data_IF_279528095715
#
_entry.id   IF_279528095715
#
_cell.length_a   1.000
_cell.length_b   1.000
_cell.length_c   1.000
_cell.angle_alpha   90.00
_cell.angle_beta   90.00
_cell.angle_gamma   90.00
#
_symmetry.space_group_name_H-M   'P 1'
#
loop_
_entity.id
_entity.type
_entity.pdbx_description
1 polymer ?
#
# COMPACT_ATOMS: atom_id res chain seq x y z
N UNK A 1 21.01 10.18 15.24
CA UNK A 1 19.86 8.84 15.10
C UNK A 1 20.91 7.94 14.66
N UNK A 2 21.46 6.62 14.93
CA UNK A 2 22.33 6.08 14.52
C UNK A 2 21.07 4.82 13.26
N UNK A 3 21.86 5.47 12.20
CA UNK A 3 21.48 4.08 10.98
C UNK A 3 22.09 2.82 11.69
N UNK A 4 20.43 1.89 12.37
CA UNK A 4 21.13 0.53 12.37
C UNK A 4 21.28 0.00 11.07
N UNK A 5 22.78 -0.22 10.63
CA UNK A 5 23.50 -1.51 9.74
C UNK A 5 22.91 -2.71 9.41
N UNK A 6 21.58 -2.94 8.57
CA UNK A 6 20.67 -3.95 8.89
C UNK A 6 21.47 -4.68 8.21
N UNK A 7 22.76 -5.10 7.56
CA UNK A 7 23.12 -5.85 6.86
C UNK A 7 22.58 -6.20 5.11
N UNK A 8 21.19 -5.50 4.70
CA UNK A 8 20.48 -5.39 3.60
C UNK A 8 21.36 -4.98 2.90
N UNK A 9 21.79 -5.63 1.80
CA UNK A 9 22.24 -4.75 0.53
C UNK A 9 20.78 -3.93 -0.51
N UNK A 10 20.91 -2.73 -0.39
CA UNK A 10 19.66 -2.34 -1.25
C UNK A 10 19.85 -2.88 -2.51
N UNK A 11 19.68 -3.74 -3.05
CA UNK A 11 19.48 -3.71 -4.49
C UNK A 11 19.06 -2.80 -5.20
N UNK A 12 19.74 -2.09 -6.58
CA UNK A 12 19.12 -1.44 -7.19
C UNK A 12 18.28 -1.64 -7.63
N UNK A 13 17.04 -1.38 -8.19
CA UNK A 13 16.23 -1.40 -8.20
C UNK A 13 14.69 -2.51 -7.22
N UNK A 14 14.83 -1.65 -6.11
CA UNK A 14 14.06 -2.38 -4.98
C UNK A 14 12.88 -3.40 -4.83
N UNK A 15 12.76 -4.15 -5.89
CA UNK A 15 11.81 -5.05 -6.26
C UNK A 15 11.45 -6.03 -5.10
N UNK A 16 11.11 -5.22 -4.03
CA UNK A 16 10.06 -5.53 -2.26
C UNK A 16 9.08 -6.32 -2.97
N UNK A 17 9.43 -7.71 -2.96
CA UNK A 17 8.35 -8.39 -3.72
C UNK A 17 7.06 -8.45 -2.19
N UNK A 18 6.26 -8.28 -2.16
CA UNK A 18 5.14 -8.28 -1.08
C UNK A 18 4.79 -9.66 -1.18
N UNK A 19 5.06 -10.28 -0.01
CA UNK A 19 4.67 -11.64 0.54
C UNK A 19 2.91 -11.63 0.44
N UNK A 20 2.50 -12.82 0.01
CA UNK A 20 0.70 -13.00 -0.09
C UNK A 20 -0.07 -12.22 0.70
N UNK A 21 0.69 -13.15 2.12
CA UNK A 21 0.18 -12.93 3.68
C UNK A 21 -0.17 -11.22 4.20
N UNK A 22 0.31 -10.82 3.26
CA UNK A 22 0.60 -9.10 3.62
C UNK A 22 -0.51 -8.35 2.97
N UNK A 23 -1.37 -9.09 1.99
CA UNK A 23 -2.43 -8.62 1.00
C UNK A 23 -3.55 -9.50 1.46
N UNK A 24 -3.43 -10.47 1.91
CA UNK A 24 -4.17 -11.74 2.41
C UNK A 24 -5.09 -10.90 3.80
N UNK A 25 -4.09 -10.12 4.29
CA UNK A 25 -4.39 -9.33 5.62
C UNK A 25 -5.40 -8.62 5.78
N UNK A 26 -4.99 -8.20 4.69
CA UNK A 26 -5.84 -6.82 3.93
C UNK A 26 -7.24 -6.73 4.02
N UNK A 27 -7.90 -8.15 2.90
CA UNK A 27 -8.55 -8.24 2.02
C UNK A 27 -10.44 -8.05 3.18
N UNK A 28 -10.07 -8.85 4.28
CA UNK A 28 -11.21 -9.07 5.33
C UNK A 28 -11.54 -7.31 6.29
N UNK A 29 -10.57 -6.50 5.74
CA UNK A 29 -10.73 -5.63 6.25
C UNK A 29 -11.50 -4.67 5.09
N UNK A 30 -11.51 -4.86 3.92
CA UNK A 30 -11.97 -4.13 2.41
C UNK A 30 -13.10 -4.50 2.00
N UNK A 31 -14.35 -3.33 2.00
CA UNK A 31 -15.50 -3.62 1.12
C UNK A 31 -15.57 -4.16 -0.32
N UNK A 32 -16.36 -4.79 -0.59
CA UNK A 32 -16.79 -5.81 -2.10
C UNK A 32 -16.03 -4.44 -3.12
N UNK A 33 -15.05 -4.94 -3.95
CA UNK A 33 -14.05 -4.16 -4.86
C UNK A 33 -14.23 -5.12 -6.27
N UNK A 34 -14.94 -4.24 -7.07
CA UNK A 34 -14.42 -5.11 -8.84
C UNK A 34 -13.42 -5.07 -9.55
N UNK A 35 -13.11 -3.92 -9.43
CA UNK A 35 -12.29 -3.59 -10.31
C UNK A 35 -11.01 -3.09 -9.21
N UNK A 36 -9.37 -3.68 -8.78
CA UNK A 36 -8.48 -3.19 -8.37
C UNK A 36 -7.34 -2.77 -9.17
N UNK A 37 -6.62 -1.69 -9.33
CA UNK A 37 -5.74 -1.60 -9.75
C UNK A 37 -4.46 -1.02 -8.67
N UNK A 38 -3.06 -2.17 -9.22
CA UNK A 38 -2.02 -2.38 -8.42
C UNK A 38 -0.68 -1.31 -9.20
N UNK A 39 -0.41 -0.22 -8.63
CA UNK A 39 0.47 0.50 -9.70
C UNK A 39 1.55 0.68 -9.76
N UNK A 40 2.34 -0.52 -8.88
CA UNK A 40 3.65 -0.37 -8.88
C UNK A 40 3.70 -1.86 -8.65
N UNK A 41 3.59 -2.73 -9.46
CA UNK A 41 3.14 -4.29 -9.11
C UNK A 41 4.56 -5.45 -9.36
N UNK A 42 5.30 -4.36 -9.71
CA UNK A 42 6.55 -5.54 -9.87
C UNK A 42 6.69 -6.78 -10.76
N UNK A 43 6.98 -7.80 -10.46
CA UNK A 43 6.91 -8.81 -10.55
C UNK A 43 5.15 -9.15 -10.56
N UNK A 44 4.28 -8.70 -10.27
CA UNK A 44 2.64 -9.37 -9.99
C UNK A 44 2.44 -9.95 -8.90
N UNK A 45 3.47 -10.14 -8.25
CA UNK A 45 3.29 -11.04 -7.17
C UNK A 45 1.70 -10.65 -6.06
N UNK A 46 1.68 -9.61 -5.66
CA UNK A 46 0.77 -9.12 -4.69
C UNK A 46 -0.35 -8.69 -5.56
N UNK A 47 -0.50 -8.82 -7.02
CA UNK A 47 -1.87 -8.87 -7.46
C UNK A 47 -2.64 -9.86 -7.70
N UNK A 48 -1.64 -11.10 -7.79
CA UNK A 48 -2.17 -12.31 -7.70
C UNK A 48 -3.38 -12.29 -6.25
N UNK A 49 -2.65 -11.83 -5.13
CA UNK A 49 -3.76 -12.39 -4.47
C UNK A 49 -5.42 -11.87 -4.11
N UNK A 50 -5.47 -10.21 -4.41
CA UNK A 50 -6.82 -9.80 -4.82
C UNK A 50 -7.54 -10.49 -5.99
N UNK A 51 -6.98 -11.13 -7.15
CA UNK A 51 -8.16 -11.71 -8.16
C UNK A 51 -8.88 -12.79 -7.64
N UNK A 52 -8.70 -13.27 -6.52
CA UNK A 52 -9.39 -14.40 -5.55
C UNK A 52 -10.88 -13.58 -5.54
N UNK A 53 -10.61 -12.57 -4.97
CA UNK A 53 -11.34 -11.11 -4.03
C UNK A 53 -11.89 -10.54 -4.84
N UNK A 54 -11.35 -9.63 -6.30
CA UNK A 54 -12.21 -8.63 -7.11
C UNK A 54 -12.42 -9.49 -8.52
N UNK A 55 -12.89 -9.09 -9.66
CA UNK A 55 -13.66 -9.21 -10.45
C UNK A 55 -12.61 -8.84 -11.69
N UNK A 56 -11.66 -8.15 -10.90
CA UNK A 56 -10.62 -7.36 -12.49
C UNK A 56 -9.76 -6.89 -11.05
N UNK A 57 -8.23 -7.14 -11.33
CA UNK A 57 -6.90 -6.53 -11.09
C UNK A 57 -5.90 -6.12 -12.15
N UNK A 58 -5.97 -5.07 -12.65
CA UNK A 58 -5.35 -4.20 -13.32
C UNK A 58 -4.05 -4.16 -12.67
N UNK A 59 -3.03 -4.54 -13.19
CA UNK A 59 -1.24 -4.09 -12.60
C UNK A 59 -0.83 -3.54 -13.59
N UNK A 60 0.21 -2.51 -13.65
CA UNK A 60 0.84 -1.61 -13.69
C UNK A 60 2.41 -1.23 -13.25
N UNK A 61 3.22 -0.91 -13.71
CA UNK A 61 4.48 -0.38 -13.23
C UNK A 61 5.51 0.53 -14.04
N UNK A 62 6.00 1.11 -13.57
CA UNK A 62 7.02 2.20 -14.27
C UNK A 62 7.94 1.95 -14.80
N UNK A 63 8.32 0.29 -14.77
CA UNK A 63 9.44 -0.26 -15.44
C UNK A 63 9.22 -0.86 -17.17
N UNK A 64 7.73 -1.05 -16.97
CA UNK A 64 7.22 -1.42 -18.34
C UNK A 64 6.40 0.43 -18.93
N UNK A 65 6.62 1.21 -18.41
CA UNK A 65 6.60 2.41 -18.88
C UNK A 65 5.23 3.24 -19.01
N UNK A 66 4.46 2.55 -17.62
CA UNK A 66 3.33 3.09 -17.21
C UNK A 66 3.52 4.22 -15.71
N UNK A 67 3.50 5.30 -15.96
CA UNK A 67 3.85 6.10 -14.97
C UNK A 67 2.65 6.35 -13.95
N UNK A 68 2.60 5.79 -12.90
CA UNK A 68 0.97 5.88 -12.35
C UNK A 68 0.74 7.21 -11.86
N UNK A 69 2.29 8.03 -11.40
CA UNK A 69 1.80 9.82 -10.88
C UNK A 69 1.52 10.64 -12.26
N UNK A 70 1.67 10.21 -13.22
CA UNK A 70 0.93 10.69 -14.74
C UNK A 70 -0.44 10.58 -14.86
N UNK A 71 -0.86 9.36 -14.21
CA UNK A 71 -2.49 9.11 -14.91
C UNK A 71 -3.50 10.09 -14.02
N UNK A 72 -4.37 10.47 -15.01
CA UNK A 72 -5.36 11.06 -14.94
C UNK A 72 -6.97 10.77 -14.89
N UNK A 73 -6.90 9.70 -15.11
CA UNK A 73 -8.55 8.90 -14.46
C UNK A 73 -8.00 7.60 -14.10
N UNK A 74 -9.03 6.57 -13.62
CA UNK A 74 -8.94 5.69 -13.37
C UNK A 74 -10.96 5.21 -12.87
N UNK A 75 -11.31 4.24 -14.25
CA UNK A 75 -12.55 3.68 -13.64
C UNK A 75 -12.46 2.35 -12.89
N UNK A 76 -12.33 2.34 -11.58
CA UNK A 76 -12.40 1.34 -10.57
C UNK A 76 -12.74 1.27 -9.13
N UNK A 77 -12.77 0.44 -8.34
CA UNK A 77 -13.18 1.14 -7.08
C UNK A 77 -12.26 1.12 -5.76
N UNK A 78 -10.72 0.17 -6.44
CA UNK A 78 -9.92 0.43 -5.87
C UNK A 78 -8.25 0.56 -5.57
N UNK A 79 -7.53 1.58 -5.56
CA UNK A 79 -5.91 1.52 -5.52
C UNK A 79 -5.20 0.83 -4.55
N UNK A 80 -4.55 -0.55 -4.51
CA UNK A 80 -3.67 -0.84 -3.39
C UNK A 80 -2.56 -1.45 -4.07
N UNK A 81 -1.35 -0.72 -3.40
CA UNK A 81 -0.04 -0.85 -3.81
C UNK A 81 0.53 -0.96 -2.46
N UNK A 82 2.57 -1.54 -2.58
CA UNK A 82 3.14 -1.01 -1.99
C UNK A 82 4.24 0.14 -2.60
N UNK A 83 3.87 1.33 -2.35
CA UNK A 83 4.56 2.36 -3.00
C UNK A 83 5.99 2.35 -3.05
N UNK A 84 6.74 2.65 -4.40
CA UNK A 84 8.17 3.36 -3.54
C UNK A 84 8.53 4.11 -2.29
N UNK A 85 9.08 4.08 -1.57
CA UNK A 85 8.98 4.56 0.09
C UNK A 85 9.64 6.60 -0.62
N UNK A 86 10.70 6.47 -1.04
CA UNK A 86 10.42 8.24 -1.68
C UNK A 86 9.61 8.63 -2.36
N UNK A 87 8.54 8.04 -3.12
CA UNK A 87 7.31 8.56 -3.75
C UNK A 87 6.14 8.52 -2.69
N UNK A 88 6.06 7.93 -1.45
CA UNK A 88 4.78 7.20 -0.74
C UNK A 88 3.81 8.52 -0.50
N UNK A 89 4.44 9.52 -0.05
CA UNK A 89 3.36 10.62 0.09
C UNK A 89 2.52 11.28 -1.72
N UNK A 90 3.04 11.49 -2.78
CA UNK A 90 2.75 11.26 -4.21
C UNK A 90 1.98 10.55 -4.54
N UNK A 91 2.09 9.40 -4.22
CA UNK A 91 1.34 8.00 -4.71
C UNK A 91 0.23 7.84 -4.01
N UNK A 92 0.17 8.05 -2.55
CA UNK A 92 -1.20 8.85 -2.03
C UNK A 92 -2.45 9.70 -2.53
N UNK A 93 -1.40 10.90 -2.46
CA UNK A 93 -2.05 12.21 -3.15
C UNK A 93 -2.82 11.58 -4.41
N UNK A 94 -1.85 11.17 -5.71
CA UNK A 94 -2.51 10.91 -6.52
C UNK A 94 -3.59 9.58 -6.66
N UNK A 95 -3.68 8.44 -6.23
CA UNK A 95 -4.68 7.94 -5.80
C UNK A 95 -6.03 8.24 -4.90
N UNK A 96 -5.79 9.67 -4.23
CA UNK A 96 -6.61 9.76 -3.56
C UNK A 96 -7.62 10.64 -4.79
N UNK A 97 -6.78 11.37 -5.45
CA UNK A 97 -7.25 12.37 -6.66
C UNK A 97 -8.29 11.49 -7.35
N UNK A 98 -7.18 10.31 -8.12
CA UNK A 98 -8.40 9.32 -9.04
C UNK A 98 -9.29 8.45 -8.29
N UNK A 99 -9.03 8.46 -7.14
CA UNK A 99 -9.89 7.75 -6.19
C UNK A 99 -11.85 9.01 -5.87
N UNK A 100 -11.27 10.17 -6.02
CA UNK A 100 -12.02 11.28 -5.67
C UNK A 100 -13.75 10.65 -5.51
N UNK A 101 -14.48 10.85 -4.57
CA UNK A 101 -15.74 10.72 -4.86
C UNK A 101 -16.38 9.40 -4.20
N UNK A 102 -15.54 8.07 -4.01
CA UNK A 102 -16.28 6.81 -4.14
C UNK A 102 -15.09 5.64 -4.14
N UNK A 103 -14.41 5.78 -4.39
CA UNK A 103 -13.18 4.95 -4.13
C UNK A 103 -12.65 4.72 -2.96
N UNK A 104 -11.71 3.40 -3.16
CA UNK A 104 -10.64 3.09 -1.75
C UNK A 104 -9.32 3.44 -2.47
N UNK A 105 -8.28 3.82 -0.88
CA UNK A 105 -7.12 3.44 -1.45
C UNK A 105 -6.37 3.03 -0.22
N UNK A 106 -5.34 1.73 -0.31
CA UNK A 106 -4.80 0.97 0.63
C UNK A 106 -3.47 1.07 0.10
N UNK A 107 -2.59 1.46 1.26
CA UNK A 107 -1.31 2.02 1.27
C UNK A 107 -0.49 1.06 1.94
N UNK A 108 0.66 0.01 1.56
CA UNK A 108 1.20 -0.76 2.54
C UNK A 108 2.53 0.32 3.06
N UNK A 109 2.87 0.69 3.97
CA UNK A 109 3.53 1.93 4.26
C UNK A 109 4.41 1.43 5.87
N UNK A 110 5.26 1.98 6.12
CA UNK A 110 6.09 1.61 7.46
C UNK A 110 4.97 2.16 8.36
N UNK A 111 5.22 1.40 9.57
CA UNK A 111 4.00 1.71 10.31
C UNK A 111 3.92 3.17 11.34
N UNK A 112 4.96 3.82 11.28
CA UNK A 112 5.31 5.12 11.55
C UNK A 112 4.99 6.03 10.70
N UNK A 113 4.55 5.84 9.42
CA UNK A 113 4.49 6.74 8.12
C UNK A 113 3.43 8.27 8.85
N UNK A 114 2.59 8.03 9.53
CA UNK A 114 1.72 8.79 10.02
C UNK A 114 1.96 9.83 10.98
N UNK A 115 3.38 10.06 11.54
CA UNK A 115 3.85 10.65 12.69
C UNK A 115 4.80 11.82 12.10
N UNK A 116 5.08 12.21 10.96
CA UNK A 116 5.39 12.69 10.17
C UNK A 116 4.72 14.36 10.17
N UNK A 117 4.66 15.31 10.62
CA UNK A 117 4.06 16.68 10.56
C UNK A 117 3.58 16.85 9.27
N UNK A 118 4.91 17.11 8.22
CA UNK A 118 4.44 16.84 6.87
C UNK A 118 3.46 15.89 5.93
N UNK A 119 2.83 15.43 6.64
CA UNK A 119 2.19 14.04 6.29
C UNK A 119 0.88 14.58 6.80
N UNK A 120 0.31 15.47 7.47
CA UNK A 120 -0.98 15.27 8.66
C UNK A 120 -1.73 15.36 7.90
N UNK A 121 -2.07 16.20 6.79
CA UNK A 121 -2.81 16.34 5.59
C UNK A 121 -3.37 15.20 5.16
N UNK A 122 -2.44 13.63 5.31
CA UNK A 122 -3.00 12.63 4.53
C UNK A 122 -4.32 12.24 5.22
N UNK A 123 -3.33 11.85 7.02
CA UNK A 123 -4.22 11.13 7.92
C UNK A 123 -5.01 12.44 8.63
N UNK A 124 -5.13 13.05 8.05
CA UNK A 124 -6.35 14.47 8.73
C UNK A 124 -7.48 14.19 7.27
N UNK A 125 -7.15 13.71 5.96
CA UNK A 125 -8.28 13.61 5.16
C UNK A 125 -9.76 12.94 5.43
N UNK A 126 -10.67 13.39 5.32
CA UNK A 126 -12.23 12.67 5.76
C UNK A 126 -12.30 11.66 4.91
N UNK A 127 -11.54 10.76 4.18
CA UNK A 127 -11.69 9.48 3.65
C UNK A 127 -11.03 8.37 4.59
N UNK A 128 -9.44 9.17 5.33
CA UNK A 128 -8.72 8.46 6.30
C UNK A 128 -9.47 7.48 7.07
N UNK A 129 -9.74 6.21 7.16
CA UNK A 129 -10.78 5.39 7.73
C UNK A 129 -10.21 4.00 8.26
N UNK A 130 -9.14 3.93 7.84
CA UNK A 130 -8.61 2.69 9.26
C UNK A 130 -6.85 2.23 8.68
N UNK A 131 -6.14 2.15 10.12
CA UNK A 131 -4.79 1.84 9.95
C UNK A 131 -4.77 0.20 10.64
N UNK A 132 -4.54 -0.58 9.55
CA UNK A 132 -3.87 -2.17 10.05
C UNK A 132 -2.93 -2.34 10.23
N UNK A 133 -2.94 -2.42 11.65
CA UNK A 133 -1.46 -2.92 11.53
C UNK A 133 -0.63 -4.42 11.40
N UNK A 134 0.61 -3.92 11.33
CA UNK A 134 0.83 -5.88 11.03
C UNK A 134 1.69 -5.98 11.87
N UNK A 135 1.02 -7.05 12.79
CA UNK A 135 2.04 -7.86 14.23
C UNK A 135 3.02 -8.63 13.76
N UNK A 136 3.14 -9.18 12.79
CA UNK A 136 4.12 -10.04 12.09
C UNK A 136 5.18 -9.12 10.89
N UNK A 137 6.38 -9.01 11.43
CA UNK A 137 7.19 -8.59 10.31
C UNK A 137 7.44 -8.68 9.03
N UNK A 138 7.58 -8.31 7.90
CA UNK A 138 7.62 -9.01 6.75
C UNK A 138 9.13 -9.23 6.55
N UNK A 139 9.08 -10.05 5.93
CA UNK A 139 10.62 -10.98 5.61
C UNK A 139 10.72 -10.65 3.88
N UNK A 140 11.37 -9.03 3.52
CA UNK A 140 11.11 -9.44 1.77
C UNK A 140 11.88 -10.35 1.12
N UNK A 141 12.59 -10.55 1.53
CA UNK A 141 13.94 -11.83 0.86
C UNK A 141 13.92 -13.18 1.24
N UNK A 142 13.15 -13.95 0.78
CA UNK A 142 13.28 -15.56 2.08
C UNK A 142 14.56 -15.81 2.28
N UNK A 143 15.72 -15.63 1.23
CA UNK A 143 16.68 -16.29 1.28
C UNK A 143 17.66 -15.53 2.37
N UNK A 144 17.74 -14.15 3.25
CA UNK A 144 18.17 -13.52 3.57
C UNK A 144 18.25 -13.98 5.14
N UNK A 145 19.54 -13.73 5.82
CA UNK A 145 19.69 -14.36 6.93
C UNK A 145 19.61 -13.03 8.02
N UNK A 146 19.08 -12.10 7.54
CA UNK A 146 18.81 -10.66 8.54
C UNK A 146 17.12 -10.51 9.35
N UNK A 147 16.75 -10.59 9.80
CA UNK A 147 15.57 -9.93 10.68
C UNK A 147 15.28 -8.83 10.30
N UNK A 148 13.99 -8.99 9.93
CA UNK A 148 13.19 -7.71 9.15
C UNK A 148 13.40 -6.87 10.27
N UNK A 149 13.62 -5.39 9.86
CA UNK A 149 14.13 -4.21 10.72
C UNK A 149 12.49 -3.25 10.62
N UNK A 150 11.59 -3.57 10.18
CA UNK A 150 10.90 -2.77 10.12
C UNK A 150 9.62 -3.19 10.41
N UNK A 151 8.63 -2.67 10.88
CA UNK A 151 7.57 -2.95 11.19
C UNK A 151 6.56 -1.81 9.99
N UNK A 152 5.13 -2.80 9.78
CA UNK A 152 4.26 -2.35 8.68
C UNK A 152 2.86 -2.26 8.52
N UNK A 153 2.27 -1.48 8.15
CA UNK A 153 0.68 -0.98 8.23
C UNK A 153 0.14 -1.03 7.07
N UNK A 154 -1.38 -1.37 6.63
CA UNK A 154 -2.00 -0.77 5.87
C UNK A 154 -2.72 0.34 6.15
N UNK A 155 -2.57 0.86 5.60
CA UNK A 155 -3.10 2.66 5.51
C UNK A 155 -4.48 2.73 4.65
N UNK A 156 -5.56 2.97 4.90
CA UNK A 156 -7.03 2.64 3.93
C UNK A 156 -7.56 4.03 4.32
N UNK A 157 -7.77 4.63 2.77
CA UNK A 157 -8.81 6.04 2.83
C UNK A 157 -9.64 5.37 1.83
N UNK A 158 -11.39 5.21 2.54
CA UNK A 158 -12.32 4.96 2.00
C UNK A 158 -13.46 6.43 1.79
N UNK A 159 -13.48 6.46 0.84
CA UNK A 159 -14.23 7.88 0.36
C UNK A 159 -15.92 7.94 0.99
N UNK A 160 -16.36 6.24 0.91
CA UNK A 160 -17.59 6.06 1.52
C UNK A 160 -17.59 6.16 3.34
N UNK A 161 -16.63 6.20 3.79
CA UNK A 161 -16.06 6.46 5.19
C UNK A 161 -16.76 7.44 5.81
N UNK A 162 -17.35 7.15 6.86
CA UNK A 162 -18.08 8.10 7.95
C UNK A 162 -17.46 7.82 9.87
N UNK A 163 -17.23 9.12 10.41
CA UNK A 163 -16.89 8.94 11.28
C UNK A 163 -15.51 9.26 11.23
N UNK A 164 -14.88 8.99 12.74
CA UNK A 164 -13.09 8.80 13.10
C UNK A 164 -13.00 7.60 12.28
N UNK A 165 -11.39 7.25 11.93
CA UNK A 165 -10.64 6.38 11.76
C UNK A 165 -10.51 5.39 13.05
N UNK A 166 -10.46 3.89 12.14
CA UNK A 166 -10.18 2.89 13.20
C UNK A 166 -8.92 2.26 13.33
N UNK A 167 -8.45 1.81 14.40
CA UNK A 167 -7.18 0.69 14.34
C UNK A 167 -7.36 -0.89 14.42
N UNK A 168 -6.77 -1.42 13.45
CA UNK A 168 -6.98 -2.77 13.71
C UNK A 168 -5.85 -3.73 13.61
N UNK A 169 -5.17 -4.82 14.09
CA UNK A 169 -4.72 -5.41 14.28
C UNK A 169 -4.61 -6.66 13.17
N UNK A 170 -3.49 -7.28 12.85
CA UNK A 170 -3.38 -8.19 11.89
C UNK A 170 -1.96 -8.84 11.43
N UNK A 171 -2.01 -10.60 11.51
CA UNK A 171 -0.61 -11.34 11.82
C UNK A 171 0.41 -10.67 10.94
#
# INVERSE_FOLDING_TARGET
MSQRDTGYERKERDLYETPAWVTEALLPHLPECRTIWEPAAGSGKMSRVPEGFAGTVISSDIAEGQDFLAADGFDGDAIITNPPYELATEFIERALFLMASSGLVAMLLRTDFDHAKSRQHLFQHPAFSKKLVLTKRIKWFEDSKGQPSFNHAWFVWDYRHKGSPTIAYGP
#
